data_IF_275919358683
#
_entry.id   IF_275919358683
#
_cell.length_a   1.000
_cell.length_b   1.000
_cell.length_c   1.000
_cell.angle_alpha   90.00
_cell.angle_beta   90.00
_cell.angle_gamma   90.00
#
_symmetry.space_group_name_H-M   'P 1'
#
loop_
_entity.id
_entity.type
_entity.pdbx_description
1 polymer ?
#
# COMPACT_ATOMS: atom_id res chain seq x y z
N UNK A 1 43.46 0.32 73.28
CA UNK A 1 42.03 0.05 72.92
C UNK A 1 42.53 -1.47 71.67
N UNK A 2 41.10 -2.21 71.76
CA UNK A 2 41.16 -3.10 70.75
C UNK A 2 40.27 -3.03 69.89
N UNK A 3 40.98 -2.78 68.82
CA UNK A 3 40.00 -2.60 67.60
C UNK A 3 39.92 -3.64 67.23
N UNK A 4 38.14 -4.37 67.20
CA UNK A 4 37.44 -5.62 66.71
C UNK A 4 37.58 -5.40 65.03
N UNK A 5 38.30 -6.07 63.92
CA UNK A 5 37.41 -6.45 62.90
C UNK A 5 36.44 -7.26 62.84
N UNK A 6 35.34 -6.58 62.20
CA UNK A 6 33.73 -7.33 62.13
C UNK A 6 34.52 -8.10 60.89
N UNK A 7 34.02 -9.47 60.75
CA UNK A 7 34.23 -10.10 59.45
C UNK A 7 33.19 -10.61 58.74
N UNK A 8 32.91 -10.32 57.90
CA UNK A 8 31.97 -9.89 57.14
C UNK A 8 31.09 -11.68 57.12
N UNK A 9 30.29 -12.23 57.50
CA UNK A 9 29.45 -13.58 57.34
C UNK A 9 28.40 -12.93 56.29
N UNK A 10 28.49 -13.68 54.83
CA UNK A 10 27.28 -14.32 54.16
C UNK A 10 26.25 -14.53 54.83
N UNK A 11 25.60 -14.37 54.78
CA UNK A 11 23.79 -15.04 55.16
C UNK A 11 23.17 -15.00 53.90
N UNK A 12 22.61 -15.90 53.18
CA UNK A 12 21.47 -16.24 52.54
C UNK A 12 20.21 -15.80 52.39
N UNK A 13 18.39 -15.37 52.05
CA UNK A 13 17.35 -15.62 51.89
C UNK A 13 16.28 -15.58 53.27
N UNK A 14 15.50 -14.95 52.69
CA UNK A 14 14.25 -14.74 53.39
C UNK A 14 13.78 -13.89 54.75
N UNK A 15 12.87 -13.10 54.38
CA UNK A 15 11.75 -13.17 55.35
C UNK A 15 11.51 -12.34 56.84
N UNK A 16 10.35 -11.52 55.92
CA UNK A 16 10.32 -10.69 57.44
C UNK A 16 10.59 -9.40 57.78
N UNK A 17 9.42 -8.17 57.44
CA UNK A 17 9.74 -7.21 57.80
C UNK A 17 10.27 -5.68 59.09
N UNK A 18 11.25 -5.84 59.34
CA UNK A 18 11.53 -4.39 59.88
C UNK A 18 12.51 -3.48 58.86
N UNK A 19 11.89 -2.27 59.02
CA UNK A 19 12.82 -1.02 58.68
C UNK A 19 13.57 -0.76 59.37
N UNK A 20 14.72 -1.57 59.50
CA UNK A 20 16.15 -1.24 60.23
C UNK A 20 16.23 0.26 59.63
N UNK A 21 15.69 1.50 60.06
CA UNK A 21 16.23 2.62 60.31
C UNK A 21 17.50 2.56 60.18
N UNK A 22 18.84 2.55 58.90
CA UNK A 22 19.98 2.54 58.83
C UNK A 22 20.44 4.10 59.97
N UNK A 23 20.39 4.38 60.69
CA UNK A 23 20.97 5.53 61.56
C UNK A 23 22.54 5.48 60.94
N UNK A 24 22.69 5.95 59.93
CA UNK A 24 23.95 6.44 59.39
C UNK A 24 24.56 7.29 60.70
N UNK A 25 25.65 7.08 61.35
CA UNK A 25 26.18 8.07 62.84
C UNK A 25 27.12 8.24 62.13
N UNK A 26 27.63 9.86 61.58
CA UNK A 26 28.62 9.89 61.08
C UNK A 26 29.46 10.57 62.07
N UNK A 27 30.85 9.86 62.33
CA UNK A 27 31.56 9.77 63.43
C UNK A 27 31.86 11.37 63.56
N UNK A 28 31.64 11.39 65.08
CA UNK A 28 32.34 13.31 65.28
C UNK A 28 33.66 13.49 65.45
N UNK A 29 34.13 13.97 64.33
CA UNK A 29 35.49 14.50 64.28
C UNK A 29 35.70 15.77 65.13
N UNK A 30 36.24 15.50 66.58
CA UNK A 30 36.70 16.21 67.15
C UNK A 30 38.09 17.02 67.45
N UNK A 31 38.95 16.05 66.83
CA UNK A 31 40.15 16.32 66.85
C UNK A 31 40.97 16.20 65.34
N UNK A 32 42.13 17.10 65.10
CA UNK A 32 43.09 17.03 63.93
C UNK A 32 43.38 16.00 63.79
N UNK A 33 43.87 15.14 64.51
CA UNK A 33 44.24 13.72 64.41
C UNK A 33 43.87 12.70 64.49
N UNK A 34 42.45 12.90 64.38
CA UNK A 34 41.40 11.77 63.65
C UNK A 34 40.97 12.13 62.84
N UNK A 35 40.67 13.36 62.13
CA UNK A 35 40.88 13.62 60.62
C UNK A 35 41.76 13.23 59.76
N UNK A 36 43.24 13.62 60.31
CA UNK A 36 44.09 12.94 59.66
C UNK A 36 43.80 11.15 59.58
N UNK A 37 43.86 10.30 60.63
CA UNK A 37 43.32 9.28 60.19
C UNK A 37 42.40 8.74 59.60
N UNK A 38 41.35 9.09 59.97
CA UNK A 38 40.02 8.87 58.32
C UNK A 38 40.68 8.71 57.51
N UNK A 39 41.57 10.03 56.47
CA UNK A 39 42.47 10.60 55.20
C UNK A 39 43.31 9.42 55.24
N UNK A 40 44.15 8.86 55.92
CA UNK A 40 44.86 7.90 56.06
C UNK A 40 44.03 6.47 55.63
N UNK A 41 43.15 6.24 56.37
CA UNK A 41 42.28 4.83 56.17
C UNK A 41 41.72 4.83 55.26
N UNK A 42 40.99 5.99 54.48
CA UNK A 42 40.39 6.56 52.75
C UNK A 42 41.64 5.71 52.22
N UNK A 43 42.62 6.84 52.01
CA UNK A 43 43.86 6.33 51.01
C UNK A 43 44.46 4.72 51.23
N UNK A 44 44.26 4.42 52.51
CA UNK A 44 44.59 2.71 52.55
C UNK A 44 43.91 1.63 51.84
N UNK A 45 42.10 2.24 52.44
CA UNK A 45 41.49 1.60 51.71
C UNK A 45 41.38 1.02 50.10
N UNK A 46 41.00 -0.27 49.55
CA UNK A 46 41.23 -0.34 48.11
C UNK A 46 40.25 0.33 47.49
N UNK A 47 38.71 1.14 48.37
CA UNK A 47 37.47 1.35 47.56
C UNK A 47 37.79 2.55 46.68
N UNK A 48 38.54 3.18 47.11
CA UNK A 48 38.65 4.43 46.04
C UNK A 48 39.40 3.64 44.54
N UNK A 49 40.30 2.89 44.65
CA UNK A 49 41.37 2.13 43.57
C UNK A 49 40.12 1.37 42.66
N UNK A 50 39.41 0.40 43.48
CA UNK A 50 38.58 -0.35 42.75
C UNK A 50 37.46 0.04 41.96
N UNK A 51 37.60 1.72 42.63
CA UNK A 51 35.80 2.47 41.69
C UNK A 51 36.67 2.97 40.73
N UNK A 52 37.71 3.64 40.88
CA UNK A 52 38.53 4.09 39.98
C UNK A 52 38.79 3.47 38.62
N UNK A 53 39.27 2.25 38.82
CA UNK A 53 39.72 1.23 37.98
C UNK A 53 38.24 0.60 37.48
N UNK A 54 36.97 0.39 37.91
CA UNK A 54 35.90 0.23 37.29
C UNK A 54 35.32 1.09 36.46
N UNK A 55 35.71 2.73 36.87
CA UNK A 55 35.13 3.93 36.06
C UNK A 55 36.03 3.97 34.95
N UNK A 56 37.47 3.42 34.96
CA UNK A 56 38.29 3.37 33.34
C UNK A 56 38.53 2.10 32.85
N UNK A 57 37.84 0.78 33.48
CA UNK A 57 37.79 -0.12 32.40
C UNK A 57 36.73 -0.03 32.07
N UNK A 58 36.91 0.11 30.54
CA UNK A 58 35.86 0.18 28.79
C UNK A 58 36.45 1.97 28.34
N UNK A 59 36.88 2.65 29.42
CA UNK A 59 37.51 3.87 29.09
C UNK A 59 38.49 3.85 27.63
N UNK A 60 38.07 3.70 26.49
CA UNK A 60 39.31 3.97 25.33
C UNK A 60 39.83 5.24 25.00
N UNK A 61 40.88 5.74 25.23
CA UNK A 61 41.59 7.29 24.30
C UNK A 61 41.21 6.81 23.40
N UNK A 62 40.55 7.66 22.28
CA UNK A 62 40.06 7.64 21.56
C UNK A 62 41.65 8.53 20.96
N UNK A 63 42.34 8.05 19.53
CA UNK A 63 43.46 8.85 19.56
C UNK A 63 43.09 9.29 18.13
N UNK A 64 42.78 10.76 17.66
CA UNK A 64 42.26 11.41 16.37
C UNK A 64 43.54 10.62 15.27
N UNK A 65 42.36 10.63 14.28
CA UNK A 65 43.22 9.58 13.32
C UNK A 65 44.36 10.84 12.81
N UNK A 66 45.36 10.00 12.61
CA UNK A 66 46.73 10.67 12.18
C UNK A 66 46.30 10.76 10.39
N UNK A 67 46.82 12.10 9.92
CA UNK A 67 47.33 12.33 8.52
C UNK A 67 46.92 10.80 7.70
N UNK A 68 48.03 10.24 8.05
CA UNK A 68 48.92 8.80 7.72
C UNK A 68 47.47 7.68 7.43
N UNK A 69 46.94 7.97 8.79
CA UNK A 69 46.09 7.02 9.07
C UNK A 69 44.53 6.94 8.23
N UNK A 70 44.33 8.49 7.99
CA UNK A 70 43.41 9.02 7.01
C UNK A 70 43.66 8.71 5.88
N UNK A 71 45.04 8.78 5.63
CA UNK A 71 45.13 8.42 4.32
C UNK A 71 45.08 7.19 3.65
N UNK A 72 45.34 6.02 4.60
CA UNK A 72 45.90 4.29 4.75
C UNK A 72 43.52 3.79 4.42
N UNK A 73 43.44 4.96 5.12
CA UNK A 73 41.77 4.61 5.32
C UNK A 73 41.14 4.49 3.65
N UNK A 74 41.30 6.10 3.14
CA UNK A 74 41.26 6.29 1.86
C UNK A 74 41.66 5.77 0.78
N UNK A 75 42.77 4.79 0.50
CA UNK A 75 43.87 4.00 -0.01
C UNK A 75 42.85 2.70 0.23
N UNK A 76 42.75 2.30 1.64
CA UNK A 76 41.87 0.99 1.71
C UNK A 76 40.00 0.96 0.64
N UNK A 77 39.46 2.05 0.30
CA UNK A 77 38.36 1.77 -0.31
C UNK A 77 38.84 1.26 -1.91
N UNK A 78 40.15 2.02 -2.30
CA UNK A 78 40.58 1.42 -3.49
C UNK A 78 41.55 0.25 -4.18
N UNK A 79 42.09 -0.16 -2.65
CA UNK A 79 42.34 -1.33 -2.72
C UNK A 79 41.49 -2.48 -2.62
N UNK A 80 40.81 -2.53 -1.73
CA UNK A 80 39.23 -3.06 -1.29
C UNK A 80 39.09 -4.11 -3.09
N UNK A 81 39.20 -5.44 -3.13
CA UNK A 81 39.39 -6.18 -4.04
C UNK A 81 37.43 -6.26 -4.08
N UNK A 82 36.82 -6.38 -2.82
CA UNK A 82 34.87 -6.67 -2.73
C UNK A 82 34.34 -5.37 -3.53
N UNK A 83 35.24 -3.89 -3.31
CA UNK A 83 34.79 -2.86 -4.42
C UNK A 83 34.85 -2.85 -5.66
N UNK A 84 35.93 -3.02 -5.89
CA UNK A 84 36.94 -3.30 -7.21
C UNK A 84 35.99 -4.16 -8.40
N UNK A 85 35.55 -5.42 -7.59
CA UNK A 85 34.75 -6.44 -8.27
C UNK A 85 33.63 -6.45 -8.21
N UNK A 86 33.27 -5.46 -7.50
CA UNK A 86 31.43 -4.60 -7.11
C UNK A 86 30.86 -4.41 -8.32
N UNK A 87 31.85 -3.27 -8.98
CA UNK A 87 31.56 -2.63 -10.29
C UNK A 87 31.34 -3.29 -11.44
N UNK A 88 32.28 -4.37 -11.76
CA UNK A 88 32.18 -5.49 -12.64
C UNK A 88 30.94 -5.91 -12.25
N UNK A 89 30.84 -6.54 -11.03
CA UNK A 89 29.12 -7.51 -10.92
C UNK A 89 27.89 -7.09 -11.44
N UNK A 90 27.82 -5.59 -10.87
CA UNK A 90 26.83 -4.73 -11.39
C UNK A 90 26.65 -4.60 -13.03
N UNK A 91 27.61 -4.44 -13.69
CA UNK A 91 27.71 -4.43 -14.77
C UNK A 91 27.38 -5.52 -15.54
N UNK A 92 27.95 -6.92 -15.31
CA UNK A 92 27.30 -8.52 -15.39
C UNK A 92 25.82 -8.71 -15.09
N UNK A 93 25.50 -8.18 -14.29
CA UNK A 93 23.58 -8.23 -13.56
C UNK A 93 22.67 -7.20 -14.58
N UNK A 94 23.64 -5.98 -14.89
CA UNK A 94 23.04 -5.44 -16.10
C UNK A 94 22.93 -5.46 -17.36
N UNK A 95 24.02 -7.15 -17.96
CA UNK A 95 23.85 -7.77 -19.09
C UNK A 95 22.56 -8.35 -19.90
N UNK A 96 22.46 -7.97 -20.82
CA UNK A 96 20.78 -8.31 -21.97
C UNK A 96 20.70 -9.86 -21.06
N UNK A 97 21.97 -10.80 -21.13
CA UNK A 97 21.40 -12.29 -21.17
C UNK A 97 20.79 -12.44 -19.83
N UNK A 98 20.89 -12.13 -18.65
CA UNK A 98 20.64 -11.69 -17.37
C UNK A 98 19.10 -11.06 -17.13
N UNK A 99 18.57 -10.17 -18.37
CA UNK A 99 17.52 -9.78 -18.55
C UNK A 99 16.57 -10.61 -19.04
N UNK A 100 16.95 -11.68 -20.01
CA UNK A 100 15.72 -12.41 -20.02
C UNK A 100 14.83 -13.28 -18.96
N UNK A 101 13.68 -13.49 -19.23
CA UNK A 101 13.28 -14.19 -18.55
C UNK A 101 13.37 -15.59 -18.31
N UNK A 102 13.16 -16.10 -16.52
CA UNK A 102 14.34 -17.21 -16.17
C UNK A 102 13.45 -18.10 -16.91
N UNK A 103 14.30 -19.25 -17.10
CA UNK A 103 14.01 -20.41 -17.88
C UNK A 103 13.44 -21.30 -16.36
N UNK A 104 12.17 -21.89 -16.69
CA UNK A 104 12.35 -23.57 -15.79
C UNK A 104 13.94 -23.76 -15.00
N UNK A 105 14.32 -23.93 -16.14
CA UNK A 105 15.45 -24.46 -15.73
C UNK A 105 16.65 -24.12 -14.85
N UNK A 106 17.00 -22.83 -15.35
CA UNK A 106 17.47 -21.84 -14.60
C UNK A 106 16.91 -21.23 -12.99
N UNK A 107 15.76 -21.20 -12.97
CA UNK A 107 14.96 -21.58 -11.67
C UNK A 107 15.61 -22.42 -10.66
N UNK A 108 15.39 -23.46 -11.49
CA UNK A 108 15.50 -24.48 -10.69
C UNK A 108 17.55 -24.66 -10.62
N UNK A 109 17.72 -24.56 -10.95
CA UNK A 109 19.45 -24.95 -10.51
C UNK A 109 19.71 -23.70 -9.70
N UNK A 110 18.95 -22.63 -9.92
CA UNK A 110 19.53 -21.08 -8.65
C UNK A 110 18.92 -21.75 -7.40
N UNK A 111 17.99 -22.80 -7.37
CA UNK A 111 17.14 -23.38 -6.10
C UNK A 111 18.17 -24.26 -5.63
N UNK A 112 18.65 -25.53 -6.59
CA UNK A 112 19.71 -26.11 -5.86
C UNK A 112 21.43 -25.54 -5.42
N UNK A 113 21.12 -24.38 -6.20
CA UNK A 113 22.60 -23.95 -5.40
C UNK A 113 22.21 -22.94 -4.39
N UNK A 114 21.44 -22.44 -4.18
CA UNK A 114 20.98 -21.86 -2.27
C UNK A 114 20.53 -23.08 -1.97
N UNK A 115 20.05 -24.26 -2.14
CA UNK A 115 19.78 -25.48 -1.04
C UNK A 115 21.64 -26.14 -0.61
N UNK A 116 22.56 -25.99 -1.47
CA UNK A 116 23.51 -26.71 -2.08
C UNK A 116 24.80 -25.60 -1.11
N UNK A 117 24.07 -24.48 -0.79
CA UNK A 117 25.41 -23.44 -0.22
C UNK A 117 25.47 -23.83 1.37
N UNK A 118 26.24 -23.70 1.34
CA UNK A 118 27.01 -24.09 3.29
C UNK A 118 27.23 -22.24 3.48
N UNK A 119 26.86 -21.38 2.80
CA UNK A 119 25.98 -20.41 3.78
C UNK A 119 25.37 -19.89 3.83
N UNK A 120 24.06 -20.44 3.19
CA UNK A 120 22.95 -20.54 3.33
C UNK A 120 22.59 -21.42 4.26
N UNK A 121 23.09 -22.35 4.64
CA UNK A 121 22.69 -23.78 5.22
C UNK A 121 22.68 -23.58 7.00
N UNK A 122 24.29 -22.79 7.12
CA UNK A 122 24.31 -22.31 8.26
C UNK A 122 23.63 -20.94 8.83
N UNK A 123 23.23 -20.07 7.85
CA UNK A 123 22.69 -19.14 8.34
C UNK A 123 21.27 -19.59 8.64
N UNK A 124 20.36 -20.85 7.65
CA UNK A 124 19.10 -21.23 8.38
C UNK A 124 19.23 -21.69 9.40
N UNK A 125 20.22 -23.02 10.00
CA UNK A 125 20.32 -23.01 10.82
C UNK A 125 20.74 -22.52 11.91
N UNK A 126 21.36 -21.41 12.06
CA UNK A 126 22.18 -20.81 13.02
C UNK A 126 20.12 -19.84 13.06
N UNK A 127 19.82 -19.56 13.19
CA UNK A 127 18.21 -18.75 12.76
C UNK A 127 17.09 -19.80 13.49
N UNK A 128 17.12 -20.95 13.24
CA UNK A 128 16.38 -21.96 13.88
C UNK A 128 17.21 -22.51 15.27
N UNK A 129 18.20 -21.83 15.01
CA UNK A 129 18.66 -22.49 16.80
C UNK A 129 18.21 -21.83 17.55
N UNK A 130 17.13 -22.46 18.47
CA UNK A 130 16.46 -21.73 19.46
C UNK A 130 14.92 -21.90 19.18
N UNK A 131 14.78 -21.79 17.69
CA UNK A 131 13.39 -22.38 17.72
C UNK A 131 12.44 -23.50 17.79
N UNK A 132 12.34 -23.89 18.75
CA UNK A 132 11.65 -25.51 19.07
C UNK A 132 10.49 -25.48 18.25
N UNK A 133 10.36 -26.40 17.49
CA UNK A 133 8.55 -26.48 17.22
C UNK A 133 7.43 -26.66 18.04
N UNK A 134 8.17 -26.54 19.42
CA UNK A 134 6.68 -26.41 20.48
C UNK A 134 6.10 -25.23 20.07
N UNK A 135 6.89 -23.54 19.54
CA UNK A 135 6.40 -22.69 18.96
C UNK A 135 5.30 -22.33 18.33
N UNK A 136 5.40 -23.39 17.51
CA UNK A 136 4.54 -23.62 16.47
C UNK A 136 3.66 -24.65 16.28
N UNK A 137 2.99 -25.22 17.56
CA UNK A 137 2.58 -26.42 17.87
C UNK A 137 1.44 -25.05 18.35
N UNK A 138 -0.43 -26.15 17.56
CA UNK A 138 -1.59 -25.57 17.88
C UNK A 138 -1.82 -25.88 19.68
N UNK A 139 -2.04 -24.71 19.79
CA UNK A 139 -2.15 -24.70 21.44
C UNK A 139 -3.12 -25.51 21.52
N UNK A 140 -3.35 -26.57 22.64
CA UNK A 140 -4.54 -27.45 23.05
C UNK A 140 -5.91 -26.46 23.47
N UNK A 141 -7.39 -26.95 23.10
CA UNK A 141 -8.22 -25.67 23.65
C UNK A 141 -8.17 -25.62 24.84
N UNK A 142 -7.73 -26.72 26.12
CA UNK A 142 -7.60 -26.04 27.18
C UNK A 142 -6.50 -25.56 27.82
N UNK A 143 -5.33 -25.00 26.93
CA UNK A 143 -4.47 -24.26 27.26
C UNK A 143 -5.22 -22.51 27.15
N UNK A 144 -5.36 -22.71 25.86
CA UNK A 144 -6.79 -21.70 25.03
C UNK A 144 -7.66 -20.95 26.32
N UNK A 145 -8.51 -21.84 26.75
CA UNK A 145 -9.14 -21.89 27.89
C UNK A 145 -8.83 -21.06 28.88
N UNK A 146 -7.70 -21.64 29.29
CA UNK A 146 -6.72 -21.64 30.91
C UNK A 146 -6.24 -20.18 30.77
N UNK A 147 -5.73 -19.93 29.55
CA UNK A 147 -5.28 -18.68 29.04
C UNK A 147 -6.33 -17.38 29.21
N UNK A 148 -7.55 -17.79 28.29
CA UNK A 148 -8.65 -17.13 28.39
C UNK A 148 -9.08 -16.57 30.05
N UNK A 149 -9.47 -17.75 30.38
CA UNK A 149 -9.67 -17.33 32.36
C UNK A 149 -8.61 -16.28 33.24
N UNK A 150 -7.58 -17.06 32.95
CA UNK A 150 -6.82 -16.18 33.71
C UNK A 150 -6.58 -14.70 33.35
N UNK A 151 -6.33 -14.37 31.73
CA UNK A 151 -6.58 -12.70 31.47
C UNK A 151 -7.66 -12.17 32.29
N UNK A 152 -9.09 -12.98 32.09
CA UNK A 152 -10.00 -12.50 32.61
C UNK A 152 -9.97 -12.24 34.57
N UNK A 153 -9.64 -13.10 34.91
CA UNK A 153 -8.98 -13.24 36.25
C UNK A 153 -7.95 -12.50 36.68
N UNK A 154 -6.89 -11.51 35.73
CA UNK A 154 -6.58 -10.57 36.05
C UNK A 154 -6.80 -9.29 36.55
N UNK A 155 -6.76 -8.73 37.78
CA UNK A 155 -6.99 -7.34 38.29
C UNK A 155 -6.38 -6.88 37.02
N UNK A 156 -5.04 -7.10 36.02
CA UNK A 156 -4.67 -5.55 34.91
C UNK A 156 -5.91 -5.60 33.92
N UNK A 157 -6.59 -6.53 33.91
CA UNK A 157 -7.30 -6.17 32.24
C UNK A 157 -8.96 -5.82 33.72
N UNK A 158 -9.40 -5.95 34.21
CA UNK A 158 -9.90 -5.37 34.74
C UNK A 158 -10.06 -4.13 35.35
N UNK A 159 -8.97 -3.55 35.56
CA UNK A 159 -8.24 -2.31 35.49
C UNK A 159 -9.02 -1.38 34.68
N UNK A 160 -7.78 -1.96 33.67
CA UNK A 160 -8.20 -1.20 31.99
C UNK A 160 -9.80 -0.92 31.31
N UNK A 161 -10.50 -2.17 31.53
CA UNK A 161 -12.18 -2.51 31.59
C UNK A 161 -12.48 -1.27 32.55
N UNK A 162 -11.99 -0.96 33.41
CA UNK A 162 -12.78 -0.13 34.41
C UNK A 162 -12.48 1.48 34.09
N UNK A 163 -10.91 1.50 33.93
CA UNK A 163 -10.71 3.01 33.34
C UNK A 163 -11.37 2.74 31.51
N UNK A 164 -11.45 2.23 31.01
CA UNK A 164 -12.11 2.87 29.25
C UNK A 164 -13.84 3.06 29.48
N UNK A 165 -14.68 1.96 30.47
CA UNK A 165 -15.71 1.59 30.96
C UNK A 165 -16.20 3.08 31.84
N UNK A 166 -15.21 3.80 33.05
CA UNK A 166 -15.33 4.74 33.72
C UNK A 166 -14.68 6.03 33.13
N UNK A 167 -14.00 5.84 31.77
CA UNK A 167 -14.03 7.14 31.39
C UNK A 167 -14.48 8.23 31.54
N UNK A 168 -14.81 8.95 32.31
CA UNK A 168 -15.62 10.41 32.26
C UNK A 168 -15.10 11.47 31.43
N UNK A 169 -16.09 11.74 30.75
CA UNK A 169 -15.53 13.00 29.71
C UNK A 169 -15.03 13.98 30.69
N UNK A 170 -14.02 14.62 30.45
CA UNK A 170 -13.17 15.76 31.39
C UNK A 170 -14.12 16.76 30.64
N UNK A 171 -14.79 17.23 31.53
CA UNK A 171 -16.45 18.45 31.56
C UNK A 171 -15.96 19.36 30.40
N UNK A 172 -14.91 19.41 30.19
CA UNK A 172 -14.93 19.98 28.88
C UNK A 172 -14.95 19.02 27.01
N UNK A 173 -15.59 18.13 27.33
CA UNK A 173 -15.92 17.50 26.43
C UNK A 173 -17.41 17.85 25.86
N UNK A 174 -18.25 18.21 26.92
CA UNK A 174 -19.44 18.41 26.81
C UNK A 174 -20.32 18.66 25.23
N UNK A 175 -20.98 18.16 24.50
CA UNK A 175 -21.13 19.35 22.78
C UNK A 175 -21.87 20.99 23.56
N UNK A 176 -22.10 21.24 24.68
CA UNK A 176 -22.99 22.57 24.77
C UNK A 176 -21.69 23.35 25.19
N UNK A 177 -20.21 23.00 25.91
CA UNK A 177 -19.12 23.75 26.28
C UNK A 177 -18.44 24.00 25.15
N UNK A 178 -18.02 22.78 23.96
CA UNK A 178 -17.74 22.93 22.82
C UNK A 178 -18.41 23.73 21.84
N UNK A 179 -19.22 23.21 22.20
CA UNK A 179 -20.18 25.11 21.06
C UNK A 179 -19.90 25.95 21.85
N UNK A 180 -20.20 26.41 22.58
CA UNK A 180 -19.85 27.44 23.48
C UNK A 180 -18.28 28.06 23.43
N UNK A 181 -17.42 27.00 23.24
CA UNK A 181 -15.90 27.64 23.29
C UNK A 181 -15.69 28.20 21.87
N UNK A 182 -16.19 27.19 20.50
CA UNK A 182 -16.30 27.52 19.03
C UNK A 182 -16.75 28.33 18.99
N UNK A 183 -17.96 29.20 19.11
CA UNK A 183 -18.82 30.75 19.34
C UNK A 183 -17.74 31.25 19.85
N UNK A 184 -17.24 31.42 20.95
CA UNK A 184 -15.97 32.10 21.52
C UNK A 184 -15.40 32.68 20.56
N UNK A 185 -14.79 31.12 19.86
CA UNK A 185 -13.61 31.59 18.85
C UNK A 185 -13.63 32.55 17.83
N UNK A 186 -14.59 32.23 17.22
CA UNK A 186 -15.59 32.58 16.22
C UNK A 186 -15.95 34.43 16.54
N UNK A 187 -16.63 34.40 18.04
CA UNK A 187 -16.52 35.85 18.46
C UNK A 187 -16.12 36.79 18.31
N UNK A 188 -14.42 35.80 19.27
CA UNK A 188 -13.35 36.83 19.26
C UNK A 188 -12.55 36.81 18.04
N UNK A 189 -12.45 38.59 18.42
CA UNK A 189 -11.33 38.81 16.51
C UNK A 189 -9.19 38.11 17.13
N UNK A 190 -9.52 37.21 17.90
CA UNK A 190 -8.47 36.85 18.54
C UNK A 190 -7.84 36.41 17.24
N UNK A 191 -8.24 35.75 16.67
CA UNK A 191 -7.84 34.71 15.25
C UNK A 191 -7.27 35.32 13.78
N UNK A 192 -8.52 36.58 13.95
CA UNK A 192 -8.04 37.70 13.17
C UNK A 192 -6.88 38.36 13.63
N UNK A 193 -6.96 38.76 14.54
CA UNK A 193 -5.49 39.61 14.97
C UNK A 193 -4.43 38.38 15.06
N UNK A 194 -4.28 37.49 15.35
CA UNK A 194 -3.50 36.92 15.24
C UNK A 194 -2.91 36.13 13.86
N UNK A 195 -3.57 35.93 12.25
CA UNK A 195 -3.25 36.20 11.19
C UNK A 195 -2.77 37.54 10.89
N UNK A 196 -3.47 38.70 11.32
CA UNK A 196 -2.87 39.98 10.74
C UNK A 196 -1.45 40.38 11.34
N UNK A 197 -1.02 39.47 12.55
CA UNK A 197 0.50 39.55 12.84
C UNK A 197 0.97 38.53 12.48
N UNK A 198 0.36 37.37 11.93
CA UNK A 198 1.29 36.51 10.79
C UNK A 198 1.59 37.46 9.32
N UNK A 199 0.54 38.09 8.56
CA UNK A 199 0.48 38.65 7.75
C UNK A 199 1.42 40.14 7.73
N UNK A 200 1.89 40.81 8.74
CA UNK A 200 2.60 41.82 9.27
C UNK A 200 4.35 40.82 9.53
N UNK A 201 4.47 40.08 9.42
CA UNK A 201 5.72 39.31 9.50
C UNK A 201 6.23 39.91 8.04
N UNK A 202 7.35 40.73 7.29
CA UNK A 202 8.09 40.99 7.23
C UNK A 202 8.43 39.58 6.20
N UNK A 203 8.46 38.96 5.02
CA UNK A 203 8.57 38.21 4.39
C UNK A 203 10.34 37.77 4.91
N UNK A 204 10.23 37.27 5.29
CA UNK A 204 11.88 36.26 5.36
C UNK A 204 12.31 36.28 3.78
N UNK A 205 13.52 36.55 4.10
CA UNK A 205 14.16 36.14 2.33
C UNK A 205 13.75 35.15 1.95
N UNK A 206 13.19 34.26 2.42
CA UNK A 206 13.14 32.60 2.08
C UNK A 206 11.77 32.47 1.57
N UNK A 207 10.89 33.48 1.52
CA UNK A 207 9.13 33.25 1.52
C UNK A 207 8.74 34.75 0.83
N UNK A 208 9.98 34.92 -0.18
CA UNK A 208 9.51 36.02 -1.20
C UNK A 208 8.99 35.30 -2.43
N UNK A 209 7.90 35.58 -3.05
CA UNK A 209 7.47 34.94 -3.75
C UNK A 209 8.33 34.55 -5.74
N UNK A 210 8.81 35.31 -6.18
CA UNK A 210 9.87 34.99 -7.14
C UNK A 210 11.26 33.79 -6.27
N UNK A 211 11.43 34.25 -4.95
CA UNK A 211 12.19 32.60 -4.83
C UNK A 211 11.13 31.43 -4.47
N UNK A 212 10.28 31.54 -3.90
CA UNK A 212 9.76 30.46 -4.05
C UNK A 212 8.89 29.75 -5.38
N UNK A 213 8.89 30.77 -6.54
CA UNK A 213 8.62 30.44 -7.97
C UNK A 213 10.15 29.50 -8.23
N UNK A 214 10.84 30.12 -8.26
CA UNK A 214 12.37 29.16 -8.68
C UNK A 214 12.64 28.31 -7.93
N UNK A 215 12.10 27.76 -6.61
CA UNK A 215 12.35 26.79 -5.68
C UNK A 215 11.04 24.98 -6.07
N UNK A 216 10.09 26.03 -7.21
CA UNK A 216 9.52 25.37 -7.61
C UNK A 216 9.42 24.84 -8.98
N UNK A 217 9.92 25.55 -10.10
CA UNK A 217 10.93 25.51 -11.05
C UNK A 217 12.25 24.19 -11.39
N UNK A 218 12.90 24.80 -9.98
CA UNK A 218 14.35 24.08 -9.20
C UNK A 218 13.86 22.54 -9.44
N UNK A 219 12.63 22.56 -8.67
CA UNK A 219 11.92 20.92 -8.05
C UNK A 219 11.42 20.18 -9.57
N UNK A 220 10.96 21.33 -10.49
CA UNK A 220 10.53 20.23 -11.62
C UNK A 220 11.38 20.03 -12.45
N UNK A 221 12.32 20.98 -12.72
CA UNK A 221 13.19 20.51 -13.43
C UNK A 221 14.38 19.93 -13.07
N UNK A 222 14.40 19.42 -11.96
CA UNK A 222 15.13 18.18 -10.98
C UNK A 222 15.40 16.73 -11.81
N UNK A 223 16.40 16.58 -12.58
CA UNK A 223 16.30 15.21 -12.76
C UNK A 223 16.88 14.06 -11.80
N UNK A 224 16.94 14.65 -11.16
CA UNK A 224 16.83 13.95 -9.91
C UNK A 224 15.81 13.36 -8.62
N UNK A 225 15.12 14.12 -8.81
CA UNK A 225 13.59 14.32 -8.00
C UNK A 225 12.51 13.57 -9.48
N UNK A 226 12.83 13.84 -11.04
CA UNK A 226 12.31 13.02 -11.62
C UNK A 226 12.81 11.57 -11.86
N UNK A 227 13.73 11.35 -12.13
CA UNK A 227 14.45 9.66 -11.67
C UNK A 227 13.32 9.23 -10.32
N UNK A 228 14.06 9.77 -9.33
CA UNK A 228 12.41 9.05 -8.14
C UNK A 228 11.38 8.74 -7.96
N UNK A 229 10.77 9.78 -8.85
CA UNK A 229 9.22 9.77 -9.41
C UNK A 229 9.47 8.84 -9.94
N UNK A 230 9.88 8.53 -10.89
CA UNK A 230 9.71 7.66 -12.11
C UNK A 230 9.77 6.12 -11.67
N UNK A 231 11.07 5.75 -10.95
CA UNK A 231 11.25 5.03 -10.08
C UNK A 231 10.08 4.31 -9.24
N UNK A 232 9.34 5.41 -8.34
CA UNK A 232 8.06 5.04 -7.77
C UNK A 232 7.12 4.47 -8.16
N UNK A 233 6.80 5.08 -9.78
CA UNK A 233 5.86 4.65 -10.09
C UNK A 233 6.28 3.42 -10.99
N UNK A 234 7.35 2.91 -11.55
CA UNK A 234 7.64 1.85 -11.89
C UNK A 234 7.33 0.53 -10.90
N UNK A 235 8.04 0.76 -9.57
CA UNK A 235 7.59 -0.23 -8.56
C UNK A 235 6.34 -0.46 -8.33
N UNK A 236 5.39 0.45 -8.88
CA UNK A 236 3.68 0.36 -8.87
C UNK A 236 3.37 -0.42 -9.64
N UNK A 237 4.32 -0.19 -10.64
CA UNK A 237 3.14 -1.27 -12.52
C UNK A 237 4.55 -2.76 -12.35
N UNK A 238 3.92 -3.46 -11.15
CA UNK A 238 4.61 -4.91 -11.05
C UNK A 238 3.18 -5.39 -12.30
N UNK A 239 3.75 -5.66 -13.22
CA UNK A 239 3.05 -6.47 -14.54
C UNK A 239 2.62 -7.58 -13.69
N UNK A 240 1.18 -7.86 -13.89
CA UNK A 240 0.76 -8.57 -13.54
C UNK A 240 -0.28 -10.04 -15.06
N UNK A 241 0.62 -10.83 -15.20
CA UNK A 241 -0.03 -11.43 -16.18
C UNK A 241 -1.25 -11.67 -15.95
N UNK A 242 -1.97 -12.27 -15.35
CA UNK A 242 -3.50 -12.40 -14.72
C UNK A 242 -4.03 -10.72 -15.51
N UNK A 243 -3.55 -9.70 -15.27
CA UNK A 243 -4.16 -8.61 -15.93
C UNK A 243 -4.04 -8.25 -17.39
N UNK A 244 -3.05 -8.62 -17.65
CA UNK A 244 -2.78 -8.42 -19.07
C UNK A 244 -3.96 -8.60 -20.25
N UNK A 245 -4.67 -7.21 -20.74
CA UNK A 245 -5.37 -7.54 -21.60
C UNK A 245 -5.73 -8.96 -22.41
N UNK A 246 -4.52 -9.21 -23.30
CA UNK A 246 -4.45 -10.66 -23.85
C UNK A 246 -5.70 -11.64 -22.79
N UNK A 247 -4.83 -11.75 -21.78
CA UNK A 247 -5.44 -13.09 -20.92
C UNK A 247 -7.16 -12.42 -20.17
N UNK A 248 -7.40 -11.36 -20.24
CA UNK A 248 -8.16 -10.97 -19.87
C UNK A 248 -9.49 -11.18 -20.93
N UNK A 249 -8.88 -10.70 -21.95
CA UNK A 249 -9.67 -10.80 -23.93
C UNK A 249 -9.69 -12.33 -23.77
N UNK A 250 -8.66 -13.82 -23.58
CA UNK A 250 -8.43 -15.23 -23.19
C UNK A 250 -9.74 -15.46 -22.59
N UNK A 251 -9.94 -14.88 -21.24
CA UNK A 251 -10.82 -15.45 -20.49
C UNK A 251 -12.25 -15.23 -20.82
N UNK A 252 -12.58 -13.87 -21.37
CA UNK A 252 -14.04 -13.92 -22.03
C UNK A 252 -14.28 -14.89 -22.93
N UNK A 253 -13.14 -14.76 -23.87
CA UNK A 253 -13.20 -15.88 -25.43
C UNK A 253 -13.71 -17.18 -24.34
N UNK A 254 -12.93 -17.62 -23.86
CA UNK A 254 -13.21 -18.92 -23.11
C UNK A 254 -14.67 -19.14 -22.23
N UNK A 255 -14.81 -17.48 -21.64
CA UNK A 255 -16.14 -18.07 -20.79
C UNK A 255 -17.95 -17.80 -21.95
N UNK A 256 -17.45 -17.38 -23.16
CA UNK A 256 -18.33 -17.36 -24.17
C UNK A 256 -18.56 -18.11 -25.13
N UNK A 257 -16.88 -19.33 -25.23
CA UNK A 257 -17.56 -20.19 -25.96
C UNK A 257 -17.59 -22.13 -25.07
N UNK A 258 -17.77 -21.27 -23.90
CA UNK A 258 -18.70 -22.59 -22.81
C UNK A 258 -19.82 -22.99 -22.82
N UNK A 259 -19.87 -23.86 -23.16
CA UNK A 259 -21.54 -24.29 -23.96
C UNK A 259 -21.99 -24.58 -22.55
N UNK A 260 -21.38 -24.94 -21.05
CA UNK A 260 -21.63 -24.51 -19.34
C UNK A 260 -22.22 -23.51 -19.26
N UNK A 261 -21.86 -22.06 -19.52
CA UNK A 261 -21.92 -20.72 -19.27
C UNK A 261 -23.39 -20.67 -20.27
N UNK A 262 -22.92 -21.16 -21.26
CA UNK A 262 -24.44 -20.44 -22.32
C UNK A 262 -25.77 -21.31 -21.89
N UNK A 263 -25.36 -22.91 -21.62
CA UNK A 263 -26.91 -23.52 -20.81
C UNK A 263 -26.95 -22.91 -19.78
N UNK A 264 -26.30 -22.14 -18.94
CA UNK A 264 -26.83 -21.96 -17.65
C UNK A 264 -27.52 -20.09 -17.37
N UNK A 265 -26.55 -19.86 -19.00
CA UNK A 265 -27.70 -18.42 -18.82
C UNK A 265 -28.81 -18.73 -19.70
N UNK A 266 -29.37 -19.65 -20.40
CA UNK A 266 -30.19 -19.72 -21.03
C UNK A 266 -31.14 -20.53 -19.96
N UNK A 267 -30.93 -21.34 -18.90
CA UNK A 267 -32.41 -22.03 -18.15
C UNK A 267 -32.83 -20.57 -17.34
N UNK A 268 -31.54 -19.22 -17.03
CA UNK A 268 -32.03 -18.47 -16.57
C UNK A 268 -32.94 -17.42 -17.12
N UNK A 269 -32.96 -17.38 -18.33
CA UNK A 269 -33.63 -16.37 -19.41
C UNK A 269 -34.66 -17.08 -19.77
N UNK A 270 -34.85 -18.61 -19.27
CA UNK A 270 -35.75 -19.13 -19.61
C UNK A 270 -37.36 -18.89 -19.02
N UNK A 271 -38.17 -17.98 -19.56
CA UNK A 271 -39.27 -17.19 -18.59
C UNK A 271 -39.44 -16.01 -18.93
N UNK A 272 -38.37 -15.15 -19.26
CA UNK A 272 -38.59 -13.92 -20.12
C UNK A 272 -38.36 -13.64 -21.08
N UNK A 273 -39.37 -13.57 -21.97
CA UNK A 273 -39.35 -12.90 -23.40
C UNK A 273 -39.65 -11.15 -23.31
N UNK A 274 -38.24 -10.77 -23.45
CA UNK A 274 -38.26 -9.52 -24.19
C UNK A 274 -39.17 -9.06 -25.06
N UNK A 275 -40.90 -8.69 -25.38
CA UNK A 275 -41.40 -8.06 -26.18
C UNK A 275 -40.61 -6.94 -26.76
N UNK A 276 -39.70 -6.96 -27.15
CA UNK A 276 -38.77 -5.66 -27.97
C UNK A 276 -39.63 -5.37 -28.89
N UNK A 277 -40.36 -3.94 -28.73
CA UNK A 277 -41.21 -3.33 -29.62
C UNK A 277 -39.89 -3.19 -30.56
N UNK A 278 -40.29 -3.49 -32.12
CA UNK A 278 -39.29 -3.20 -33.13
C UNK A 278 -39.01 -1.57 -33.24
N UNK A 279 -37.82 -1.89 -33.35
CA UNK A 279 -37.30 -0.27 -33.38
C UNK A 279 -38.01 -0.13 -34.96
N UNK A 280 -38.72 1.58 -35.16
CA UNK A 280 -38.77 1.88 -36.48
C UNK A 280 -38.13 1.64 -37.74
N UNK A 281 -37.13 1.21 -37.61
CA UNK A 281 -36.11 1.14 -38.74
C UNK A 281 -36.61 -0.56 -39.27
N UNK A 282 -36.42 -1.31 -38.15
CA UNK A 282 -36.81 -2.62 -38.31
C UNK A 282 -38.31 -2.93 -38.70
N UNK A 283 -39.77 -2.23 -38.17
CA UNK A 283 -40.48 -2.48 -39.23
C UNK A 283 -40.44 -1.71 -40.80
N UNK A 284 -39.80 -0.50 -40.65
CA UNK A 284 -39.49 -0.10 -42.23
C UNK A 284 -39.34 -1.16 -43.38
N UNK A 285 -38.21 -2.06 -43.15
CA UNK A 285 -37.47 -3.10 -43.49
C UNK A 285 -38.42 -4.32 -43.48
N UNK A 286 -39.04 -4.78 -42.55
CA UNK A 286 -40.28 -5.83 -42.52
C UNK A 286 -41.19 -5.29 -43.39
N UNK A 287 -41.76 -4.05 -43.47
CA UNK A 287 -43.01 -3.52 -44.27
C UNK A 287 -42.70 -3.92 -46.22
N UNK A 288 -41.40 -3.21 -45.66
CA UNK A 288 -40.61 -3.41 -47.30
C UNK A 288 -40.61 -4.56 -47.92
N UNK A 289 -40.04 -5.79 -46.72
CA UNK A 289 -40.20 -7.13 -47.46
C UNK A 289 -41.20 -7.39 -48.07
N UNK A 290 -42.49 -7.33 -47.11
CA UNK A 290 -43.90 -7.16 -47.28
C UNK A 290 -44.18 -7.29 -48.66
N UNK A 291 -44.03 -5.98 -49.43
CA UNK A 291 -44.58 -5.26 -50.36
C UNK A 291 -43.90 -5.80 -51.46
N UNK A 292 -42.79 -5.93 -51.06
CA UNK A 292 -41.96 -6.88 -52.57
C UNK A 292 -42.56 -7.81 -52.95
N UNK A 293 -43.04 -8.74 -51.52
CA UNK A 293 -43.35 -10.09 -51.51
C UNK A 293 -44.51 -10.11 -52.37
N UNK A 294 -45.21 -8.93 -52.22
CA UNK A 294 -46.80 -8.68 -52.60
C UNK A 294 -46.95 -8.58 -53.93
N UNK A 295 -45.62 -7.61 -54.64
CA UNK A 295 -45.48 -7.19 -55.75
C UNK A 295 -44.84 -8.44 -56.54
N UNK A 296 -44.46 -9.01 -56.40
CA UNK A 296 -43.63 -10.67 -56.65
C UNK A 296 -44.45 -11.34 -57.02
N UNK A 297 -45.71 -11.63 -56.23
CA UNK A 297 -46.80 -12.77 -55.88
C UNK A 297 -47.70 -11.59 -57.64
N UNK A 298 -48.45 -10.52 -57.27
CA UNK A 298 -49.16 -9.97 -57.86
C UNK A 298 -48.25 -9.70 -59.91
N UNK A 299 -47.08 -10.05 -60.16
CA UNK A 299 -46.08 -9.92 -61.14
C UNK A 299 -46.08 -11.63 -61.50
N UNK A 300 -45.65 -12.23 -60.66
CA UNK A 300 -45.85 -13.53 -60.84
C UNK A 300 -47.01 -14.12 -61.45
N UNK A 301 -46.67 -14.64 -62.89
CA UNK A 301 -47.90 -14.78 -63.85
C UNK A 301 -48.61 -13.77 -65.16
N UNK A 302 -47.87 -12.59 -64.87
CA UNK A 302 -47.84 -11.51 -65.96
C UNK A 302 -47.02 -11.45 -66.98
N UNK A 303 -47.71 -12.30 -68.03
CA UNK A 303 -47.17 -11.95 -69.50
C UNK A 303 -46.41 -10.69 -69.25
N UNK A 304 -44.74 -10.58 -69.71
CA UNK A 304 -43.55 -9.66 -70.11
C UNK A 304 -43.98 -8.75 -71.33
N UNK A 305 -45.32 -9.11 -71.41
CA UNK A 305 -46.34 -8.11 -73.18
C UNK A 305 -47.15 -7.50 -72.97
N UNK A 306 -47.69 -7.37 -71.61
CA UNK A 306 -48.76 -6.16 -72.04
C UNK A 306 -48.55 -4.96 -72.64
N UNK A 307 -49.21 -4.89 -73.91
CA UNK A 307 -48.98 -4.47 -74.78
C UNK A 307 -50.41 -2.89 -74.38
N UNK A 308 -50.65 -3.01 -73.36
CA UNK A 308 -51.58 -2.06 -72.81
C UNK A 308 -50.99 -0.40 -72.41
N UNK A 309 -49.70 -0.92 -71.91
CA UNK A 309 -49.20 0.69 -70.83
C UNK A 309 -48.19 1.77 -71.94
N UNK A 310 -48.32 1.26 -72.96
CA UNK A 310 -47.75 1.91 -74.32
C UNK A 310 -48.21 2.66 -74.60
N UNK A 311 -47.53 4.41 -74.59
CA UNK A 311 -48.17 5.49 -75.04
C UNK A 311 -49.10 5.58 -76.03
N UNK A 312 -48.47 4.65 -76.94
CA UNK A 312 -49.16 4.28 -78.50
C UNK A 312 -50.31 3.62 -78.11
N UNK A 313 -50.14 2.33 -77.27
CA UNK A 313 -51.65 2.07 -77.47
C UNK A 313 -52.97 2.77 -76.75
N UNK A 314 -52.42 3.43 -75.51
CA UNK A 314 -53.62 4.11 -74.90
C UNK A 314 -53.90 5.26 -76.01
N UNK A 315 -53.33 5.44 -76.67
CA UNK A 315 -53.92 6.47 -77.70
C UNK A 315 -54.45 6.38 -78.77
N UNK A 316 -53.74 5.26 -79.62
CA UNK A 316 -54.64 4.16 -80.41
C UNK A 316 -56.38 3.83 -79.70
N UNK A 317 -56.55 3.54 -78.77
CA UNK A 317 -57.73 2.82 -77.50
C UNK A 317 -58.84 4.20 -77.43
N UNK A 318 -58.03 4.98 -77.20
CA UNK A 318 -58.86 6.51 -77.18
C UNK A 318 -58.82 7.03 -78.35
N UNK A 319 -58.45 7.00 -79.69
CA UNK A 319 -59.12 7.60 -81.15
C UNK A 319 -59.74 6.59 -81.80
N UNK A 320 -59.97 4.98 -81.36
CA UNK A 320 -60.74 4.17 -81.51
C UNK A 320 -62.47 4.76 -80.86
N UNK A 321 -62.43 4.58 -79.46
CA UNK A 321 -63.47 5.51 -78.76
C UNK A 321 -63.96 6.63 -79.20
N UNK A 322 -63.46 7.52 -79.83
CA UNK A 322 -64.15 8.86 -80.30
C UNK A 322 -64.58 8.15 -81.90
N UNK A 323 -63.85 7.59 -82.12
CA UNK A 323 -64.35 7.27 -83.61
C UNK A 323 -65.82 6.24 -83.63
N UNK A 324 -65.44 5.55 -82.67
CA UNK A 324 -67.01 5.06 -82.43
C UNK A 324 -68.02 5.86 -82.06
N UNK A 325 -68.06 6.37 -80.84
CA UNK A 325 -68.56 7.76 -80.56
C UNK A 325 -69.05 8.81 -82.16
N UNK A 326 -68.10 9.41 -82.66
CA UNK A 326 -68.32 9.70 -83.68
C UNK A 326 -69.32 8.85 -85.11
N UNK A 327 -68.95 7.79 -85.13
CA UNK A 327 -69.96 6.99 -85.58
C UNK A 327 -71.25 6.65 -84.93
N UNK A 328 -71.99 6.57 -83.97
CA UNK A 328 -72.97 6.52 -82.94
C UNK A 328 -73.70 7.73 -83.18
N UNK A 329 -73.18 8.87 -83.03
CA UNK A 329 -73.68 10.15 -83.74
C UNK A 329 -74.46 10.06 -84.77
N UNK A 330 -73.45 9.67 -85.81
CA UNK A 330 -73.50 9.67 -87.14
C UNK A 330 -74.93 8.70 -87.62
N UNK A 331 -74.71 7.65 -86.94
CA UNK A 331 -76.61 6.43 -86.90
C UNK A 331 -77.49 7.42 -85.96
N UNK A 332 -77.26 8.17 -84.91
CA UNK A 332 -78.27 8.76 -84.70
C UNK A 332 -79.03 10.17 -84.78
N UNK A 333 -78.50 10.33 -86.59
CA UNK A 333 -79.15 11.84 -87.05
C UNK A 333 -79.44 11.33 -88.63
N UNK A 334 -79.57 10.18 -88.74
CA UNK A 334 -80.30 9.60 -89.67
C UNK A 334 -81.89 8.91 -89.40
#
# INVERSE_FOLDING_TARGET
MRVSVIQDLREDENGDGEEEEKVFLKPVIEDRNMELALKCSEIISDIHYKEEFKKSKGKCIFVPDTPQLKHVKSLGAFISEVKYKGAAKKDLSNSLYQQMPATIDSVFAKELMQLQSKVLYKQKHDAEKGTSDYAHMKEPPDIKHAMEVNKYQSDVSYKKDVQDTHRYTEVLNRPDIKMATEITKIVSDAEYKKGRGEMNKEPTVLGRPDFEHAKGVSKLLSQVKYKEQFSKEMKSHQYNPLDSVSFKQAQIASTLASDYEYKKSFKQSKGFYDFTLDTTKQIHHKDIAVKYKENYEKSKGRSMLEFVDTPMYQVSKEAQKMQSEVSKNVCLNW
#
